data_IF_018332446883
#
_entry.id   IF_018332446883
#
_cell.length_a   1.000
_cell.length_b   1.000
_cell.length_c   1.000
_cell.angle_alpha   90.00
_cell.angle_beta   90.00
_cell.angle_gamma   90.00
#
_symmetry.space_group_name_H-M   'P 1'
#
loop_
_entity.id
_entity.type
_entity.pdbx_description
1 polymer ?
#
# COMPACT_ATOMS: atom_id res chain seq x y z
N UNK A 1 -13.47 20.45 -12.31
CA UNK A 1 -12.53 19.32 -11.57
C UNK A 1 -14.27 18.32 -12.01
N UNK A 2 -13.49 17.47 -12.10
CA UNK A 2 -14.63 16.40 -12.87
C UNK A 2 -14.70 15.44 -11.65
N UNK A 3 -16.10 14.82 -11.44
CA UNK A 3 -16.51 13.65 -10.48
C UNK A 3 -16.02 12.85 -10.24
N UNK A 4 -15.67 11.92 -9.17
CA UNK A 4 -15.12 10.91 -9.15
C UNK A 4 -15.69 9.71 -10.16
N UNK A 5 -17.36 10.02 -9.89
CA UNK A 5 -17.96 9.03 -10.95
C UNK A 5 -17.25 8.86 -12.53
N UNK A 6 -17.66 10.36 -12.86
CA UNK A 6 -17.30 10.70 -14.67
C UNK A 6 -15.76 10.26 -14.83
N UNK A 7 -14.78 10.37 -13.69
CA UNK A 7 -13.50 9.66 -13.36
C UNK A 7 -13.75 8.19 -14.17
N UNK A 8 -13.98 7.31 -12.86
CA UNK A 8 -14.37 5.85 -13.05
C UNK A 8 -14.93 5.74 -14.29
N UNK A 9 -15.95 6.64 -15.17
CA UNK A 9 -16.50 6.06 -16.41
C UNK A 9 -15.84 6.31 -17.25
N UNK A 10 -14.98 7.03 -17.23
CA UNK A 10 -13.51 7.24 -18.20
C UNK A 10 -12.76 6.18 -18.30
N UNK A 11 -12.56 5.21 -16.83
CA UNK A 11 -11.53 4.20 -16.41
C UNK A 11 -12.54 2.84 -17.13
N UNK A 12 -13.33 3.01 -17.17
CA UNK A 12 -14.79 2.05 -17.49
C UNK A 12 -15.03 2.00 -19.36
N UNK A 13 -14.63 3.12 -19.98
CA UNK A 13 -14.46 3.27 -21.30
C UNK A 13 -13.03 2.15 -21.72
N UNK A 14 -11.85 1.97 -20.78
CA UNK A 14 -10.66 1.22 -21.60
C UNK A 14 -11.03 -0.26 -21.04
N UNK A 15 -12.37 -0.82 -21.02
CA UNK A 15 -12.53 -1.88 -20.46
C UNK A 15 -13.94 -2.56 -20.83
N UNK A 16 -13.74 -2.65 -22.15
CA UNK A 16 -15.35 -2.98 -23.20
C UNK A 16 -16.07 -4.20 -22.29
N UNK A 17 -15.22 -5.15 -21.87
CA UNK A 17 -15.58 -6.55 -21.58
C UNK A 17 -16.20 -6.24 -20.23
N UNK A 18 -16.58 -5.44 -19.84
CA UNK A 18 -17.11 -4.83 -18.06
C UNK A 18 -16.49 -4.59 -17.09
N UNK A 19 -17.41 -3.98 -16.23
CA UNK A 19 -17.20 -3.01 -15.13
C UNK A 19 -16.33 -3.94 -14.35
N UNK A 20 -16.02 -5.25 -14.13
CA UNK A 20 -15.26 -5.68 -13.29
C UNK A 20 -13.70 -6.05 -13.37
N UNK A 21 -13.27 -5.84 -14.77
CA UNK A 21 -11.71 -5.09 -15.24
C UNK A 21 -11.83 -3.83 -14.84
N UNK A 22 -12.85 -3.09 -14.75
CA UNK A 22 -11.98 -1.94 -14.15
C UNK A 22 -12.20 -1.08 -12.80
N UNK A 23 -12.61 -2.45 -11.57
CA UNK A 23 -12.22 -2.38 -10.37
C UNK A 23 -11.09 -1.97 -9.72
N UNK A 24 -9.72 -2.57 -10.60
CA UNK A 24 -8.55 -2.39 -9.45
C UNK A 24 -8.39 -0.44 -9.85
N UNK A 25 -8.15 -0.41 -11.14
CA UNK A 25 -8.05 1.21 -11.21
C UNK A 25 -9.14 2.22 -10.68
N UNK A 26 -10.38 1.98 -10.46
CA UNK A 26 -11.60 2.61 -9.51
C UNK A 26 -11.09 2.59 -8.14
N UNK A 27 -10.83 1.45 -7.75
CA UNK A 27 -10.57 1.24 -6.54
C UNK A 27 -9.30 2.09 -5.48
N UNK A 28 -8.31 2.03 -6.83
CA UNK A 28 -6.97 3.13 -6.56
C UNK A 28 -7.65 4.66 -6.50
N UNK A 29 -8.57 4.60 -7.13
CA UNK A 29 -9.10 6.37 -7.41
C UNK A 29 -9.72 6.41 -6.25
N UNK A 30 -10.53 5.66 -5.67
CA UNK A 30 -11.30 5.79 -4.79
C UNK A 30 -10.27 5.83 -3.00
N UNK A 31 -9.64 5.21 -3.58
CA UNK A 31 -8.51 5.24 -2.36
C UNK A 31 -7.49 6.46 -2.03
N UNK A 32 -7.14 7.33 -3.31
CA UNK A 32 -6.54 8.19 -3.31
C UNK A 32 -7.71 9.69 -3.22
N UNK A 33 -8.80 9.57 -3.19
CA UNK A 33 -9.79 9.96 -2.74
C UNK A 33 -9.58 10.52 -1.19
N UNK A 34 -9.88 9.07 -0.70
CA UNK A 34 -10.02 8.90 0.80
C UNK A 34 -8.93 8.78 1.74
N UNK A 35 -7.95 8.40 0.90
CA UNK A 35 -6.85 8.37 2.17
C UNK A 35 -6.78 6.13 2.13
N UNK A 36 -7.51 5.69 2.31
CA UNK A 36 -7.88 4.31 2.48
C UNK A 36 -9.44 4.15 1.73
N UNK A 37 -9.52 2.60 2.00
CA UNK A 37 -10.97 2.53 1.50
C UNK A 37 -12.06 1.96 3.03
N UNK A 38 -12.44 2.90 3.01
CA UNK A 38 -13.66 3.27 3.74
C UNK A 38 -15.03 1.89 3.22
N UNK A 39 -15.66 1.87 4.06
CA UNK A 39 -17.06 0.87 3.73
C UNK A 39 -17.31 2.27 2.39
N UNK A 40 -17.81 3.68 2.88
CA UNK A 40 -18.47 4.51 1.89
C UNK A 40 -17.57 4.41 0.92
N UNK A 41 -16.60 4.96 0.71
CA UNK A 41 -15.56 4.81 -0.61
C UNK A 41 -15.79 3.31 -1.73
N UNK A 42 -15.61 2.15 -0.69
CA UNK A 42 -16.28 0.76 -1.29
C UNK A 42 -17.74 0.81 -2.19
N UNK A 43 -18.57 1.37 -1.44
CA UNK A 43 -20.00 1.67 -1.51
C UNK A 43 -19.73 2.63 -3.39
N UNK A 44 -19.24 3.89 -2.83
CA UNK A 44 -18.99 4.86 -4.28
C UNK A 44 -18.50 4.45 -5.46
N UNK A 45 -17.69 3.38 -5.32
CA UNK A 45 -16.61 2.59 -6.52
C UNK A 45 -17.30 1.50 -6.94
N UNK A 46 -18.37 0.82 -6.05
CA UNK A 46 -19.21 0.17 -6.54
C UNK A 46 -20.43 0.53 -7.44
N UNK A 47 -20.88 1.71 -6.71
CA UNK A 47 -22.21 2.28 -7.36
C UNK A 47 -21.26 3.31 -8.86
N UNK A 48 -20.06 3.79 -8.65
CA UNK A 48 -19.50 4.08 -10.07
C UNK A 48 -19.56 3.32 -10.96
N UNK A 49 -19.13 1.85 -10.91
CA UNK A 49 -18.94 0.61 -11.49
C UNK A 49 -19.71 -0.27 -11.57
N UNK A 50 -21.17 -0.34 -11.42
CA UNK A 50 -22.36 -0.69 -11.74
C UNK A 50 -22.13 -2.16 -11.24
N UNK A 51 -21.76 -2.56 -10.11
CA UNK A 51 -21.07 -3.94 -9.40
C UNK A 51 -21.47 -3.98 -8.49
N UNK A 52 -21.48 -4.87 -7.21
CA UNK A 52 -21.64 -5.22 -5.96
C UNK A 52 -20.77 -4.51 -4.96
N UNK A 53 -20.85 -3.73 -3.57
CA UNK A 53 -20.13 -3.48 -2.85
C UNK A 53 -19.14 -4.67 -2.45
N UNK A 54 -20.05 -5.78 -2.56
CA UNK A 54 -18.94 -6.76 -2.01
C UNK A 54 -18.36 -7.80 -2.95
N UNK A 55 -18.23 -7.13 -4.08
CA UNK A 55 -17.29 -7.71 -5.03
C UNK A 55 -16.36 -6.38 -4.96
N UNK A 56 -16.20 -5.21 -4.56
CA UNK A 56 -15.43 -4.56 -4.23
C UNK A 56 -14.93 -4.81 -3.20
N UNK A 57 -15.16 -4.82 -2.07
CA UNK A 57 -14.30 -5.59 -0.95
C UNK A 57 -14.09 -7.19 -1.19
N UNK A 58 -14.09 -7.87 -1.76
CA UNK A 58 -13.22 -8.96 -2.01
C UNK A 58 -12.15 -8.88 -3.02
N UNK A 59 -12.38 -7.48 -3.97
CA UNK A 59 -10.65 -7.02 -4.94
C UNK A 59 -9.68 -6.04 -3.91
N UNK A 60 -10.59 -5.62 -2.56
CA UNK A 60 -9.64 -5.11 -1.88
C UNK A 60 -9.37 -5.44 -0.72
N UNK A 61 -10.03 -6.78 -0.49
CA UNK A 61 -9.18 -7.75 0.29
C UNK A 61 -8.10 -8.48 -0.60
N UNK A 62 -8.36 -8.77 -1.53
CA UNK A 62 -7.60 -9.77 -2.23
C UNK A 62 -5.60 -8.97 -2.61
N UNK A 63 -5.64 -7.57 -2.96
CA UNK A 63 -4.71 -7.14 -3.19
C UNK A 63 -4.35 -6.32 -2.21
N UNK A 64 -2.74 -6.37 -1.90
CA UNK A 64 -2.05 -5.72 -1.28
C UNK A 64 -1.97 -4.18 -0.82
N UNK A 65 -2.01 -3.68 -2.35
CA UNK A 65 -2.13 -2.25 -2.57
C UNK A 65 -3.31 -1.67 -1.68
N UNK A 66 -3.83 -1.91 -1.92
CA UNK A 66 -5.43 -1.45 -0.64
C UNK A 66 -5.34 -1.53 0.30
N UNK A 67 -5.95 -0.30 1.40
CA UNK A 67 -5.82 -0.14 2.95
C UNK A 67 -7.57 0.03 2.98
N UNK A 68 -7.53 -0.96 4.00
CA UNK A 68 -9.02 -1.64 4.77
C UNK A 68 -9.18 -0.41 5.76
N UNK A 69 -8.14 -0.09 6.37
CA UNK A 69 -7.50 0.92 7.90
C UNK A 69 -6.96 1.78 7.16
N UNK A 70 -6.89 3.11 8.49
CA UNK A 70 -6.62 4.17 8.35
C UNK A 70 -4.81 3.31 8.22
N UNK A 71 -3.94 4.48 7.65
CA UNK A 71 -2.53 4.52 7.43
C UNK A 71 -1.83 5.54 7.16
N UNK A 72 -0.48 5.89 7.90
CA UNK A 72 -0.24 6.88 8.07
C UNK A 72 0.38 7.40 6.66
N UNK A 73 0.97 8.62 6.99
CA UNK A 73 1.17 9.73 5.88
C UNK A 73 1.93 8.87 4.78
N UNK A 74 3.33 8.47 5.17
CA UNK A 74 4.30 7.63 5.02
C UNK A 74 3.90 5.57 5.15
N UNK A 75 4.21 4.81 4.09
CA UNK A 75 4.12 3.89 4.49
C UNK A 75 5.66 3.20 3.82
N UNK A 76 6.39 2.27 5.33
CA UNK A 76 7.24 1.57 4.95
C UNK A 76 7.05 -0.12 4.99
N UNK A 77 7.54 -0.52 3.96
CA UNK A 77 6.87 -1.85 3.34
C UNK A 77 8.69 -2.42 3.17
N UNK A 78 8.86 -3.80 4.04
CA UNK A 78 9.80 -4.38 4.25
C UNK A 78 9.50 -5.97 3.47
N UNK A 79 10.39 -6.44 2.60
CA UNK A 79 10.23 -7.55 2.20
C UNK A 79 10.55 -8.84 2.62
N UNK A 80 10.31 -9.92 3.06
CA UNK A 80 10.78 -10.85 4.33
C UNK A 80 10.46 -12.26 3.49
N UNK A 81 10.52 -12.28 2.18
CA UNK A 81 10.36 -13.49 1.19
C UNK A 81 11.94 -13.97 1.38
N UNK A 82 12.45 -15.54 0.82
CA UNK A 82 13.30 -16.19 0.82
C UNK A 82 14.42 -14.94 0.93
N UNK A 83 14.84 -14.50 -0.12
CA UNK A 83 16.43 -14.00 -0.85
C UNK A 83 16.42 -12.85 0.17
N UNK A 84 15.35 -12.11 0.41
CA UNK A 84 15.85 -10.94 1.42
C UNK A 84 16.18 -11.55 2.96
N UNK A 85 15.07 -12.52 3.21
CA UNK A 85 15.32 -13.27 4.78
C UNK A 85 16.95 -13.78 4.71
N UNK A 86 17.42 -14.48 3.84
CA UNK A 86 18.60 -14.96 3.65
C UNK A 86 19.55 -13.70 3.79
N UNK A 87 19.29 -12.57 3.36
CA UNK A 87 20.26 -11.34 3.64
C UNK A 87 20.10 -10.39 4.81
N UNK A 88 19.18 -10.86 5.28
CA UNK A 88 18.62 -10.39 6.95
C UNK A 88 18.08 -9.52 7.06
N UNK A 89 16.36 -10.01 6.34
CA UNK A 89 15.85 -9.05 6.55
C UNK A 89 14.66 -8.88 7.83
N UNK A 90 15.12 -9.82 8.74
CA UNK A 90 14.60 -9.46 10.04
C UNK A 90 15.08 -8.29 10.65
N UNK A 91 16.51 -8.32 10.89
CA UNK A 91 17.11 -7.55 11.76
C UNK A 91 16.70 -6.02 10.78
N UNK A 92 16.61 -5.79 9.88
CA UNK A 92 15.85 -4.91 9.31
C UNK A 92 14.67 -4.54 9.87
N UNK A 93 13.64 -5.13 9.91
CA UNK A 93 12.36 -5.18 10.46
C UNK A 93 12.44 -4.64 11.53
N UNK A 94 13.58 -5.55 12.40
CA UNK A 94 13.71 -5.06 13.99
C UNK A 94 14.64 -3.63 13.97
N UNK A 95 15.30 -2.99 12.90
CA UNK A 95 16.07 -1.78 13.64
C UNK A 95 14.78 -0.82 12.87
N UNK A 96 13.73 -1.11 11.87
CA UNK A 96 13.01 -0.32 11.77
C UNK A 96 11.60 0.03 13.07
N UNK A 97 11.31 -0.97 13.54
CA UNK A 97 10.52 -0.92 14.56
C UNK A 97 11.13 -0.55 15.75
N UNK A 98 12.64 -0.63 16.21
CA UNK A 98 13.20 -0.02 17.34
C UNK A 98 13.10 1.96 16.41
N UNK A 99 13.31 1.99 15.87
CA UNK A 99 13.72 3.67 15.27
C UNK A 99 12.22 4.42 15.01
N UNK A 100 11.16 3.76 14.99
CA UNK A 100 9.81 4.28 15.09
C UNK A 100 8.94 4.23 16.26
N UNK A 101 9.28 2.71 17.21
CA UNK A 101 8.83 2.34 18.29
C UNK A 101 7.50 1.79 18.12
N UNK A 102 7.00 1.14 16.94
CA UNK A 102 5.91 0.20 16.89
C UNK A 102 6.54 -0.76 16.29
N UNK A 103 5.42 -1.54 16.04
CA UNK A 103 5.88 -3.17 15.31
C UNK A 103 5.12 -3.16 13.96
N UNK A 104 5.75 -4.20 13.49
CA UNK A 104 5.49 -4.67 11.87
C UNK A 104 3.94 -4.81 12.11
N UNK A 105 3.14 -3.99 11.08
CA UNK A 105 1.62 -3.68 11.07
C UNK A 105 1.52 -2.72 11.56
N UNK A 106 2.03 -1.91 12.53
CA UNK A 106 1.40 -0.40 12.62
C UNK A 106 1.76 0.48 12.48
N UNK A 107 1.05 1.72 12.62
CA UNK A 107 0.96 3.05 12.55
C UNK A 107 1.55 4.12 14.02
N UNK A 108 2.40 4.70 13.65
CA UNK A 108 2.98 5.71 14.56
C UNK A 108 1.72 6.67 15.37
N UNK A 109 1.88 6.89 16.72
CA UNK A 109 0.93 7.23 17.19
C UNK A 109 0.43 8.85 16.54
N UNK A 110 1.44 9.58 16.13
CA UNK A 110 1.44 10.97 15.53
C UNK A 110 0.52 10.47 14.16
N UNK A 111 0.37 9.22 13.59
CA UNK A 111 -0.25 9.34 11.81
C UNK A 111 0.79 9.20 10.86
N UNK A 112 2.19 9.53 11.39
CA UNK A 112 2.77 9.69 10.14
C UNK A 112 3.46 8.42 9.34
N UNK A 113 4.27 7.56 10.32
CA UNK A 113 4.48 6.06 9.14
C UNK A 113 3.33 5.21 9.80
N UNK A 114 3.25 4.13 8.78
CA UNK A 114 2.64 2.84 8.90
C UNK A 114 4.21 1.81 8.40
N UNK A 115 4.31 0.63 9.13
CA UNK A 115 5.49 -0.14 9.13
C UNK A 115 5.06 -1.19 8.84
N UNK A 116 5.46 -2.05 7.73
CA UNK A 116 4.85 -3.40 7.16
C UNK A 116 5.65 -4.10 6.72
N UNK A 117 5.92 -5.50 7.44
CA UNK A 117 6.26 -6.53 6.84
C UNK A 117 5.64 -7.48 5.44
N UNK A 118 6.19 -7.27 4.66
CA UNK A 118 5.62 -7.90 2.84
C UNK A 118 5.93 -9.06 2.42
N UNK A 119 5.15 -9.82 2.15
CA UNK A 119 5.86 -10.97 1.78
C UNK A 119 7.03 -10.97 0.72
N UNK A 120 5.94 -10.24 -0.69
CA UNK A 120 7.21 -9.64 -1.43
C UNK A 120 7.34 -8.46 -2.16
N UNK A 121 8.28 -7.87 -2.49
CA UNK A 121 8.56 -6.75 -3.41
C UNK A 121 8.96 -6.73 -4.77
N UNK A 122 9.28 -8.29 -5.28
CA UNK A 122 9.94 -8.58 -6.54
C UNK A 122 11.13 -8.22 -6.94
N UNK A 123 12.02 -7.35 -5.94
CA UNK A 123 13.23 -7.34 -5.91
C UNK A 123 14.34 -7.74 -5.77
N UNK A 124 14.42 -9.73 -5.84
CA UNK A 124 15.28 -10.50 -5.22
C UNK A 124 16.55 -10.24 -5.17
N UNK A 125 17.23 -9.92 -6.35
CA UNK A 125 18.40 -9.39 -7.06
C UNK A 125 19.05 -8.33 -6.33
N UNK A 126 18.31 -7.46 -5.61
CA UNK A 126 18.79 -6.12 -4.84
C UNK A 126 17.92 -6.17 -3.29
N UNK A 127 18.48 -7.46 -2.78
CA UNK A 127 17.67 -7.78 -1.26
C UNK A 127 18.93 -7.29 -0.12
N UNK A 128 18.32 -6.73 0.85
CA UNK A 128 17.47 -6.64 1.12
C UNK A 128 16.22 -5.24 0.84
N UNK A 129 15.27 -5.57 -0.21
CA UNK A 129 14.69 -4.50 -0.78
C UNK A 129 13.50 -3.60 0.97
N UNK A 130 13.11 -2.75 0.86
CA UNK A 130 12.20 -2.25 1.41
C UNK A 130 12.02 -0.79 0.53
N UNK A 131 10.08 -0.84 0.33
CA UNK A 131 9.74 -0.16 -0.42
C UNK A 131 9.22 1.24 0.77
N UNK A 132 9.17 2.65 0.11
CA UNK A 132 9.23 3.88 1.08
C UNK A 132 8.27 4.11 0.00
N UNK A 133 7.11 4.76 0.61
CA UNK A 133 5.66 5.44 -0.65
C UNK A 133 5.62 4.20 -1.91
N UNK A 134 5.98 3.18 -1.91
CA UNK A 134 6.05 2.47 -3.19
C UNK A 134 7.34 2.91 -3.99
N UNK A 135 8.03 3.55 -3.15
CA UNK A 135 9.28 3.93 -3.94
C UNK A 135 10.49 2.66 -3.80
N UNK A 136 11.28 2.32 -3.99
CA UNK A 136 12.27 0.60 -3.78
C UNK A 136 13.29 1.50 -3.73
N UNK A 137 13.81 0.89 -2.18
CA UNK A 137 15.19 1.28 -1.56
C UNK A 137 15.74 -0.07 -1.69
N UNK A 138 17.16 -0.55 -2.01
CA UNK A 138 17.81 -1.75 -2.68
C UNK A 138 19.35 -1.61 -1.45
N UNK A 139 18.90 -2.98 -1.34
CA UNK A 139 20.63 -3.51 -0.31
C UNK A 139 20.30 -3.06 0.88
N UNK A 140 19.16 -2.81 1.59
CA UNK A 140 18.67 -1.94 2.53
C UNK A 140 19.41 -2.71 3.95
N UNK A 141 20.59 -2.47 4.75
CA UNK A 141 20.98 -2.58 5.71
C UNK A 141 20.18 -1.84 7.01
N UNK A 142 20.35 -3.09 8.53
CA UNK A 142 19.82 -2.43 9.69
C UNK A 142 20.17 -0.59 9.86
N UNK A 143 21.39 -0.35 10.23
CA UNK A 143 21.89 0.45 9.74
C UNK A 143 21.32 1.65 9.01
N UNK A 144 20.98 1.75 7.71
CA UNK A 144 20.08 2.87 7.31
C UNK A 144 19.09 3.18 7.76
N UNK A 145 18.29 2.01 8.80
CA UNK A 145 16.95 2.62 9.03
C UNK A 145 16.58 3.89 9.62
N UNK A 146 17.54 4.69 10.73
CA UNK A 146 17.37 5.63 10.88
C UNK A 146 17.52 7.14 9.78
N UNK A 147 18.44 6.78 8.83
CA UNK A 147 18.51 7.76 7.46
C UNK A 147 17.02 7.72 6.78
N UNK A 148 16.81 6.49 6.26
CA UNK A 148 15.09 6.47 5.69
C UNK A 148 14.35 7.33 6.51
N UNK A 149 14.02 6.85 8.14
CA UNK A 149 12.51 7.50 8.74
C UNK A 149 13.20 8.96 8.75
N UNK A 150 14.56 9.31 8.98
CA UNK A 150 14.64 10.99 9.06
C UNK A 150 14.52 11.26 7.94
N UNK A 151 14.18 11.10 7.01
CA UNK A 151 14.42 11.23 5.43
C UNK A 151 12.76 11.51 4.93
N UNK A 152 11.58 10.89 5.68
CA UNK A 152 10.58 11.06 5.46
C UNK A 152 9.72 12.22 5.64
N UNK A 153 10.76 13.22 6.23
CA UNK A 153 10.05 14.90 6.61
C UNK A 153 10.32 15.86 5.66
N UNK A 154 11.09 15.60 4.55
CA UNK A 154 11.30 16.10 3.28
C UNK A 154 10.46 16.21 2.24
#
# INVERSE_FOLDING_TARGET
MSTFYEDVQKIRERYPDGSHSAALPALRLAQEKHGYLTREALEEAADALDVTPAFCYSVATFYDMFQLEPVGQHTIEICTNLPCGLCGAQKVVEAFEKELGIKAGETTEDGNVTLRAVECLGGCGYATVVAVDHRYRHHVMPEDAAEIVGGLDG
#
